data_IF_709060062548
#
_entry.id   IF_709060062548
#
_cell.length_a   1.000
_cell.length_b   1.000
_cell.length_c   1.000
_cell.angle_alpha   90.00
_cell.angle_beta   90.00
_cell.angle_gamma   90.00
#
_symmetry.space_group_name_H-M   'P 1'
#
loop_
_entity.id
_entity.type
_entity.pdbx_description
1 polymer ?
#
# COMPACT_ATOMS: atom_id res chain seq x y z
N UNK A 1 1.94 -2.14 -18.97
CA UNK A 1 1.09 -2.52 -19.71
C UNK A 1 -0.10 -1.14 -19.73
N UNK A 2 -0.61 -1.26 -20.27
CA UNK A 2 -2.11 -0.40 -20.40
C UNK A 2 -3.05 -0.45 -18.95
N UNK A 3 -3.16 0.57 -18.14
CA UNK A 3 -3.98 0.31 -17.05
C UNK A 3 -5.75 0.27 -17.49
N UNK A 4 -6.73 -0.23 -17.15
CA UNK A 4 -7.80 -0.33 -17.44
C UNK A 4 -8.52 1.09 -16.97
N UNK A 5 -9.29 1.41 -17.74
CA UNK A 5 -9.43 2.77 -17.54
C UNK A 5 -11.28 2.03 -16.67
N UNK A 6 -11.58 2.79 -15.17
CA UNK A 6 -12.58 2.31 -14.76
C UNK A 6 -13.41 3.70 -14.18
N UNK A 7 -14.51 3.89 -14.35
CA UNK A 7 -15.85 4.95 -13.75
C UNK A 7 -15.91 4.39 -12.06
N UNK A 8 -15.51 5.14 -11.21
CA UNK A 8 -15.75 4.69 -9.49
C UNK A 8 -16.02 6.65 -9.07
N UNK A 9 -17.46 6.13 -7.73
CA UNK A 9 -17.47 6.84 -6.60
C UNK A 9 -16.41 6.93 -5.79
N UNK A 10 -16.17 7.76 -5.67
CA UNK A 10 -15.12 8.26 -3.90
C UNK A 10 -14.99 9.57 -3.59
N UNK A 11 -15.13 9.27 -1.93
CA UNK A 11 -15.11 10.92 -1.48
C UNK A 11 -13.76 11.42 -2.26
N UNK A 12 -14.13 12.75 -2.59
CA UNK A 12 -13.12 13.70 -3.21
C UNK A 12 -12.34 13.98 -2.02
N UNK A 13 -12.79 14.56 -0.79
CA UNK A 13 -11.50 14.50 0.53
C UNK A 13 -10.86 14.00 0.81
N UNK A 14 -11.84 12.51 0.94
CA UNK A 14 -10.70 11.34 1.50
C UNK A 14 -9.48 11.39 0.04
N UNK A 15 -9.69 11.69 -1.11
CA UNK A 15 -8.84 11.28 -2.31
C UNK A 15 -7.57 12.68 -2.00
N UNK A 16 -7.98 13.79 -2.07
CA UNK A 16 -7.09 15.21 -1.64
C UNK A 16 -6.22 15.49 -0.25
N UNK A 17 -6.87 14.10 0.37
CA UNK A 17 -5.72 13.86 2.15
C UNK A 17 -5.14 12.88 1.76
N UNK A 18 -5.30 12.06 1.02
CA UNK A 18 -4.22 10.69 0.94
C UNK A 18 -3.54 11.28 -0.47
N UNK A 19 -3.86 12.43 -1.05
CA UNK A 19 -2.81 12.59 -2.31
C UNK A 19 -2.23 13.47 -1.63
N UNK A 20 -2.14 14.23 -0.49
CA UNK A 20 -1.08 15.32 -0.06
C UNK A 20 -0.09 14.56 1.07
N UNK A 21 -1.00 13.12 1.65
CA UNK A 21 -0.10 12.47 2.48
C UNK A 21 0.93 11.85 0.92
N UNK A 22 0.63 11.39 0.47
CA UNK A 22 1.26 10.56 -0.49
C UNK A 22 2.20 10.80 -1.42
N UNK A 23 2.31 12.42 -1.20
CA UNK A 23 3.26 13.44 -2.56
C UNK A 23 2.59 12.93 -3.44
N UNK A 24 1.34 12.37 -4.02
CA UNK A 24 0.79 11.98 -5.46
C UNK A 24 0.50 13.14 -6.39
N UNK A 25 0.63 13.10 -7.81
CA UNK A 25 0.91 14.29 -8.60
C UNK A 25 -0.55 14.18 -9.12
N UNK A 26 -1.21 13.18 -9.19
CA UNK A 26 -2.87 12.74 -10.03
C UNK A 26 -3.50 11.85 -9.10
N UNK A 27 -4.36 11.81 -9.10
CA UNK A 27 -5.91 11.25 -8.85
C UNK A 27 -5.62 9.44 -9.24
N UNK A 28 -5.22 9.27 -10.27
CA UNK A 28 -4.50 7.89 -10.65
C UNK A 28 -3.81 7.38 -9.67
N UNK A 29 -3.01 7.85 -9.80
CA UNK A 29 -1.84 8.04 -8.93
C UNK A 29 -1.76 7.61 -7.12
N UNK A 30 -2.57 8.58 -6.64
CA UNK A 30 -3.18 8.93 -5.47
C UNK A 30 -3.94 7.03 -5.23
N UNK A 31 -4.99 6.84 -6.04
CA UNK A 31 -5.18 5.74 -6.05
C UNK A 31 -4.50 4.41 -6.05
N UNK A 32 -3.36 4.34 -7.06
CA UNK A 32 -2.57 3.20 -6.75
C UNK A 32 -1.52 2.84 -6.01
N UNK A 33 -1.12 4.16 -5.50
CA UNK A 33 -0.24 4.47 -4.48
C UNK A 33 -0.95 3.94 -2.96
N UNK A 34 -2.10 4.37 -3.05
CA UNK A 34 -2.84 3.60 -1.35
C UNK A 34 -3.22 2.28 -1.35
N UNK A 35 -2.95 1.75 -3.08
CA UNK A 35 -3.86 0.56 -3.15
C UNK A 35 -2.57 -0.44 -2.76
N UNK A 36 -1.36 0.22 -3.13
CA UNK A 36 0.10 -0.87 -2.59
C UNK A 36 0.51 -0.63 -1.54
N UNK A 37 -0.05 0.13 -0.49
CA UNK A 37 0.39 0.58 0.77
C UNK A 37 -0.12 -0.05 1.46
N UNK A 38 -1.57 -0.48 1.32
CA UNK A 38 -2.58 -1.35 2.10
C UNK A 38 -2.15 -2.87 1.65
N UNK A 39 -1.36 -3.21 0.75
CA UNK A 39 -1.05 -4.48 -0.03
C UNK A 39 0.60 -4.79 1.10
N UNK A 40 1.21 -3.87 1.00
CA UNK A 40 2.55 -3.92 1.56
C UNK A 40 2.20 -3.34 2.96
N UNK A 41 1.16 -3.13 3.90
CA UNK A 41 1.39 -3.28 5.31
C UNK A 41 0.49 -4.62 5.45
N UNK A 42 -0.56 -4.95 4.70
CA UNK A 42 -0.54 -6.69 5.01
C UNK A 42 0.68 -7.86 4.93
N UNK A 43 1.58 -7.39 4.63
CA UNK A 43 2.48 -8.20 4.29
C UNK A 43 3.77 -7.97 5.38
N UNK A 44 3.89 -7.19 5.26
CA UNK A 44 4.33 -6.59 6.76
C UNK A 44 3.76 -7.32 8.00
N UNK A 45 2.66 -7.04 8.37
CA UNK A 45 1.79 -7.54 9.15
C UNK A 45 2.23 -8.78 9.36
N UNK A 46 1.81 -9.61 8.34
CA UNK A 46 1.99 -11.26 8.72
C UNK A 46 3.54 -11.34 8.62
N UNK A 47 5.09 -11.05 8.38
CA UNK A 47 5.87 -10.78 8.49
C UNK A 47 5.96 -11.01 10.02
N UNK A 48 5.51 -10.12 10.53
CA UNK A 48 5.91 -9.21 11.97
C UNK A 48 4.80 -10.64 12.48
N UNK A 49 4.01 -11.17 12.42
CA UNK A 49 3.13 -12.26 13.33
C UNK A 49 3.50 -13.54 13.13
N UNK A 50 4.38 -13.80 11.86
CA UNK A 50 5.08 -15.20 11.56
C UNK A 50 6.78 -15.05 12.24
N UNK A 51 7.64 -13.74 12.63
CA UNK A 51 8.72 -14.00 13.53
C UNK A 51 8.85 -12.96 14.56
N UNK A 52 7.22 -12.58 15.10
CA UNK A 52 7.37 -11.86 16.51
C UNK A 52 7.66 -12.71 18.07
N UNK A 53 9.16 -12.70 18.09
CA UNK A 53 9.59 -13.35 19.70
C UNK A 53 10.03 -14.61 19.07
N UNK A 54 10.08 -15.26 18.13
CA UNK A 54 10.96 -16.65 17.03
C UNK A 54 11.97 -16.34 16.24
N UNK A 55 11.91 -15.02 15.53
CA UNK A 55 13.02 -14.48 14.80
C UNK A 55 14.47 -14.69 15.03
N UNK A 56 15.41 -15.47 14.29
CA UNK A 56 16.95 -16.23 14.45
C UNK A 56 17.08 -15.01 12.87
N UNK A 57 18.58 -14.87 13.58
CA UNK A 57 19.30 -13.96 12.42
C UNK A 57 19.38 -15.20 11.20
N UNK A 58 18.75 -14.72 10.02
CA UNK A 58 18.51 -15.62 9.20
C UNK A 58 17.20 -15.83 8.23
N UNK A 59 15.97 -15.36 9.14
CA UNK A 59 14.89 -15.33 9.03
C UNK A 59 14.01 -14.82 7.81
N UNK A 60 15.21 -13.57 7.70
CA UNK A 60 14.61 -12.39 6.84
C UNK A 60 15.26 -12.34 5.26
N UNK A 61 16.28 -13.50 5.35
CA UNK A 61 17.36 -13.35 4.43
C UNK A 61 16.45 -13.86 2.90
N UNK A 62 15.36 -14.57 2.89
CA UNK A 62 14.17 -14.62 1.69
C UNK A 62 13.10 -14.19 2.13
N UNK A 63 12.54 -13.31 2.72
CA UNK A 63 11.69 -12.12 2.64
C UNK A 63 11.38 -10.98 2.21
#
# INVERSE_FOLDING_TARGET
>A
MAKALTSLRLDDRLVRRAQKVLGAKSRTQTIEMSLEAVVETEKHRKLIKRYSGKAKPGDFDHS
#
